data_IF_309757704439
#
_entry.id   IF_309757704439
#
_cell.length_a   1.000
_cell.length_b   1.000
_cell.length_c   1.000
_cell.angle_alpha   90.00
_cell.angle_beta   90.00
_cell.angle_gamma   90.00
#
_symmetry.space_group_name_H-M   'P 1'
#
loop_
_entity.id
_entity.type
_entity.pdbx_description
1 polymer ?
#
# COMPACT_ATOMS: atom_id res chain seq x y z
N UNK A 1 -22.63 -38.34 20.76
CA UNK A 1 -21.67 -37.71 20.48
C UNK A 1 -20.82 -38.55 19.30
N UNK A 2 -20.85 -38.34 18.20
CA UNK A 2 -19.39 -38.81 17.51
C UNK A 2 -18.45 -37.66 17.86
N UNK A 3 -17.19 -38.38 18.23
CA UNK A 3 -15.96 -38.21 18.68
C UNK A 3 -15.44 -38.45 17.04
N UNK A 4 -14.24 -37.32 16.43
CA UNK A 4 -13.25 -37.47 15.62
C UNK A 4 -12.15 -37.77 16.48
N UNK A 5 -11.92 -39.19 15.98
CA UNK A 5 -10.59 -39.73 16.08
C UNK A 5 -9.41 -39.00 15.55
N UNK A 6 -8.49 -37.92 16.02
CA UNK A 6 -7.77 -37.03 16.05
C UNK A 6 -6.27 -37.77 16.27
N UNK A 7 -5.96 -37.94 15.14
CA UNK A 7 -4.20 -39.37 15.91
C UNK A 7 -3.44 -38.40 16.72
N UNK A 8 -3.40 -38.44 18.12
CA UNK A 8 -2.36 -37.85 18.96
C UNK A 8 -1.28 -37.07 18.74
N UNK A 9 -0.37 -37.94 17.46
CA UNK A 9 0.73 -36.63 17.05
C UNK A 9 0.40 -35.60 15.89
N UNK A 10 -1.30 -35.27 15.35
CA UNK A 10 -1.27 -34.54 14.45
C UNK A 10 -2.12 -33.63 15.91
N UNK A 11 -2.60 -33.94 16.96
CA UNK A 11 -3.01 -32.82 17.98
C UNK A 11 -1.81 -32.02 18.23
N UNK A 12 -0.65 -33.01 18.57
CA UNK A 12 0.45 -32.32 19.37
C UNK A 12 1.16 -31.39 18.32
N UNK A 13 0.96 -31.58 16.95
CA UNK A 13 1.60 -30.93 16.07
C UNK A 13 1.01 -29.71 16.11
N UNK A 14 -0.25 -29.33 15.96
CA UNK A 14 -0.72 -28.21 16.15
C UNK A 14 -0.74 -27.20 17.54
N UNK A 15 -0.52 -28.25 18.50
CA UNK A 15 -0.98 -27.59 20.12
C UNK A 15 0.60 -26.88 20.55
N UNK A 16 2.10 -27.24 19.54
CA UNK A 16 3.13 -26.70 19.38
C UNK A 16 2.98 -25.77 18.24
N UNK A 17 2.56 -25.71 17.15
CA UNK A 17 2.21 -24.51 16.28
C UNK A 17 1.47 -22.99 17.10
N UNK A 18 0.07 -23.47 18.00
CA UNK A 18 -0.36 -22.40 18.98
C UNK A 18 0.11 -22.16 19.60
N UNK A 19 1.78 -23.23 20.50
CA UNK A 19 2.70 -22.34 21.64
C UNK A 19 3.33 -21.67 21.35
N UNK A 20 4.04 -21.91 19.85
CA UNK A 20 5.12 -21.05 18.91
C UNK A 20 4.41 -19.49 18.43
N UNK A 21 3.12 -19.75 17.94
CA UNK A 21 2.54 -18.48 17.35
C UNK A 21 2.20 -17.58 18.64
N UNK A 22 1.60 -17.86 19.71
CA UNK A 22 1.24 -17.30 21.07
C UNK A 22 2.69 -16.75 21.78
N UNK A 23 3.85 -17.08 21.67
CA UNK A 23 5.23 -16.53 21.98
C UNK A 23 5.45 -15.32 20.63
N UNK A 24 5.48 -15.57 19.89
CA UNK A 24 5.83 -14.46 18.52
C UNK A 24 4.68 -13.48 18.82
N UNK A 25 3.59 -13.73 19.00
CA UNK A 25 2.65 -12.73 19.08
C UNK A 25 2.73 -11.68 20.34
N UNK A 26 3.07 -12.66 21.34
CA UNK A 26 3.71 -12.15 22.60
C UNK A 26 4.73 -10.75 22.57
N UNK A 27 6.00 -11.45 21.63
CA UNK A 27 6.77 -10.90 21.37
C UNK A 27 6.79 -9.30 20.42
N UNK A 28 6.34 -9.60 19.81
CA UNK A 28 5.36 -9.00 18.93
C UNK A 28 5.05 -7.65 19.74
N UNK A 29 4.27 -7.41 20.59
CA UNK A 29 3.04 -6.64 21.28
C UNK A 29 4.20 -6.03 22.40
N UNK A 30 5.14 -6.88 23.10
CA UNK A 30 5.99 -6.30 24.10
C UNK A 30 7.05 -5.82 23.88
N UNK A 31 7.64 -6.11 22.42
CA UNK A 31 8.99 -5.80 21.76
C UNK A 31 9.01 -4.74 20.84
N UNK A 32 8.97 -5.41 19.94
CA UNK A 32 9.06 -5.11 17.94
C UNK A 32 7.49 -3.63 18.19
N UNK A 33 6.33 -3.86 18.54
CA UNK A 33 5.56 -2.89 18.25
C UNK A 33 6.23 -1.37 18.96
N UNK A 34 6.65 -1.29 20.02
CA UNK A 34 7.05 -0.15 20.60
C UNK A 34 8.35 0.26 19.97
N UNK A 35 9.35 -1.28 19.55
CA UNK A 35 10.65 -0.44 18.88
C UNK A 35 9.96 0.14 16.94
N UNK A 36 8.96 -0.42 16.65
CA UNK A 36 8.72 -0.41 15.36
C UNK A 36 8.07 1.33 15.45
N UNK A 37 7.54 1.37 17.00
CA UNK A 37 7.05 3.00 16.44
C UNK A 37 7.63 4.31 16.52
N UNK A 38 9.17 4.17 17.37
CA UNK A 38 10.34 4.72 17.37
C UNK A 38 10.68 4.90 16.21
N UNK A 39 11.20 3.75 15.13
CA UNK A 39 11.69 3.55 14.23
C UNK A 39 10.43 4.35 13.14
N UNK A 40 9.86 4.34 13.12
CA UNK A 40 8.90 4.97 12.31
C UNK A 40 8.48 6.62 12.46
N UNK A 41 8.63 6.84 13.93
CA UNK A 41 8.66 8.53 14.34
C UNK A 41 10.04 8.83 13.40
N UNK A 42 11.42 7.91 13.87
CA UNK A 42 12.79 8.47 13.48
C UNK A 42 12.93 8.57 11.98
N UNK A 43 11.75 7.96 11.10
CA UNK A 43 12.00 7.66 9.53
C UNK A 43 10.85 9.00 9.11
N UNK A 44 9.90 9.48 9.56
CA UNK A 44 8.93 10.90 9.19
C UNK A 44 10.09 11.82 9.26
N UNK A 45 11.11 11.82 10.65
CA UNK A 45 12.44 13.25 10.53
C UNK A 45 13.06 13.04 9.85
N UNK A 46 13.31 12.03 9.20
CA UNK A 46 14.62 11.82 8.55
C UNK A 46 14.05 11.85 6.77
N UNK A 47 13.58 11.27 6.30
CA UNK A 47 13.23 11.20 5.23
C UNK A 47 11.61 11.91 4.17
N UNK A 48 11.07 12.19 5.64
CA UNK A 48 9.48 13.33 5.05
C UNK A 48 9.85 14.38 5.39
N UNK A 49 11.71 15.18 5.13
CA UNK A 49 11.57 16.67 5.46
C UNK A 49 11.42 17.41 4.32
N UNK A 50 10.54 17.56 3.58
CA UNK A 50 10.70 18.38 2.69
C UNK A 50 9.23 19.89 2.91
N UNK A 51 10.57 20.72 3.15
CA UNK A 51 10.12 21.77 3.25
C UNK A 51 9.08 22.70 2.09
N UNK A 52 9.33 22.40 0.76
CA UNK A 52 8.60 22.89 -0.59
C UNK A 52 8.45 22.25 -1.51
N UNK A 53 7.09 21.40 -1.57
CA UNK A 53 6.77 20.67 -2.66
C UNK A 53 7.04 20.77 -3.81
N UNK A 54 7.40 21.76 -4.34
CA UNK A 54 7.97 22.27 -5.46
C UNK A 54 9.02 21.35 -5.82
N UNK A 55 10.13 21.51 -4.89
CA UNK A 55 10.95 20.51 -4.85
C UNK A 55 11.10 18.97 -5.29
N UNK A 56 9.90 18.56 -5.32
CA UNK A 56 9.87 17.40 -6.01
C UNK A 56 9.67 16.85 -7.31
N UNK A 57 9.75 18.60 -8.37
CA UNK A 57 9.40 18.22 -9.53
C UNK A 57 10.70 17.99 -10.25
N UNK A 58 10.32 16.61 -10.93
CA UNK A 58 10.97 15.94 -11.43
C UNK A 58 11.55 16.26 -13.38
N UNK A 59 12.46 16.59 -13.50
CA UNK A 59 12.68 16.84 -15.25
C UNK A 59 11.73 15.86 -15.87
N UNK A 60 10.82 17.05 -17.08
CA UNK A 60 9.87 16.50 -18.14
C UNK A 60 10.56 17.43 -19.33
N UNK A 61 11.55 16.64 -19.73
CA UNK A 61 12.06 16.79 -20.83
C UNK A 61 11.15 16.41 -22.77
N UNK A 62 9.97 16.83 -22.50
CA UNK A 62 8.89 16.70 -23.55
C UNK A 62 9.44 18.08 -24.86
N UNK A 63 9.67 17.95 -26.11
CA UNK A 63 9.47 19.04 -26.78
C UNK A 63 8.58 20.12 -26.76
N UNK A 64 8.26 21.30 -26.22
CA UNK A 64 7.72 22.14 -26.20
C UNK A 64 7.18 22.47 -27.62
N UNK A 65 6.26 22.35 -28.50
CA UNK A 65 5.72 22.54 -29.90
C UNK A 65 6.02 24.36 -29.99
N UNK A 66 6.34 24.61 -31.18
CA UNK A 66 6.62 25.99 -32.12
C UNK A 66 5.30 26.01 -32.84
N UNK A 67 4.65 26.89 -32.96
CA UNK A 67 3.67 26.84 -33.66
C UNK A 67 3.58 27.12 -35.18
N UNK A 68 5.14 28.07 -35.50
CA UNK A 68 5.56 28.56 -36.94
C UNK A 68 6.27 26.97 -36.89
N UNK A 69 7.18 26.17 -36.31
CA UNK A 69 7.86 25.64 -37.15
C UNK A 69 6.81 24.11 -37.80
N UNK A 70 5.87 24.04 -36.95
CA UNK A 70 4.72 22.91 -36.87
C UNK A 70 3.84 23.56 -38.22
N UNK A 71 3.65 24.82 -38.47
CA UNK A 71 3.37 25.28 -39.34
C UNK A 71 3.64 25.17 -40.74
N UNK A 72 4.91 25.11 -40.84
CA UNK A 72 6.20 25.28 -41.67
C UNK A 72 6.11 23.61 -42.25
N UNK A 73 5.85 22.64 -41.01
CA UNK A 73 6.10 21.56 -41.50
C UNK A 73 5.10 20.63 -42.12
N UNK A 74 3.65 20.95 -41.73
CA UNK A 74 2.41 20.84 -42.52
C UNK A 74 2.49 21.18 -43.88
N UNK A 75 3.16 22.78 -43.86
CA UNK A 75 2.89 22.95 -45.62
C UNK A 75 4.09 22.35 -46.46
N UNK A 76 5.46 22.12 -45.91
CA UNK A 76 6.48 21.03 -46.76
C UNK A 76 5.48 19.33 -46.61
N UNK A 77 4.70 18.90 -45.82
CA UNK A 77 3.84 17.41 -46.28
C UNK A 77 3.08 17.35 -46.75
N UNK A 78 2.01 18.73 -47.16
CA UNK A 78 1.25 18.52 -48.47
C UNK A 78 1.84 19.01 -50.02
N UNK A 79 3.30 19.59 -49.69
CA UNK A 79 4.32 20.20 -51.21
C UNK A 79 4.51 18.71 -51.56
N UNK A 80 4.61 17.88 -50.36
CA UNK A 80 5.69 16.33 -50.61
C UNK A 80 4.31 15.74 -51.35
N UNK A 81 3.43 15.18 -50.72
CA UNK A 81 1.95 14.20 -50.99
C UNK A 81 1.22 15.07 -52.40
N UNK A 82 1.48 16.32 -52.66
CA UNK A 82 0.97 16.67 -54.33
C UNK A 82 1.84 16.60 -55.46
N UNK A 83 3.17 16.24 -54.88
CA UNK A 83 4.17 15.92 -55.51
C UNK A 83 4.31 14.18 -55.90
N UNK A 84 4.36 13.50 -54.59
CA UNK A 84 4.00 12.05 -54.79
C UNK A 84 2.54 11.13 -54.79
N UNK A 85 2.29 11.36 -56.11
CA UNK A 85 0.87 10.95 -56.48
C UNK A 85 0.28 9.40 -55.28
N UNK A 86 -0.42 9.42 -54.47
CA UNK A 86 -1.29 8.89 -53.78
C UNK A 86 -0.99 7.46 -54.16
N UNK A 87 0.23 6.88 -53.11
CA UNK A 87 0.21 5.49 -52.96
C UNK A 87 -0.22 4.97 -51.63
N UNK A 88 -0.56 3.73 -51.57
CA UNK A 88 -1.21 2.87 -50.27
C UNK A 88 -1.27 3.42 -49.05
N UNK A 89 -2.97 3.61 -48.62
CA UNK A 89 -3.26 4.52 -47.38
C UNK A 89 -3.42 3.39 -46.09
N UNK A 90 -2.92 1.39 -46.51
CA UNK A 90 -3.01 0.97 -45.21
C UNK A 90 -2.03 0.97 -44.18
N UNK A 91 -0.71 1.50 -44.68
CA UNK A 91 0.23 1.42 -43.63
C UNK A 91 0.09 2.29 -42.73
N UNK A 92 -0.33 3.59 -42.90
CA UNK A 92 -0.13 4.79 -42.14
C UNK A 92 -1.03 4.84 -40.67
N UNK A 93 -1.91 3.83 -40.82
CA UNK A 93 -2.82 4.33 -39.56
C UNK A 93 -1.85 3.60 -38.17
N UNK A 94 -1.14 2.85 -38.37
CA UNK A 94 -0.03 3.15 -37.00
C UNK A 94 0.45 3.59 -36.84
N UNK A 95 1.08 4.83 -37.65
CA UNK A 95 1.83 6.35 -37.27
C UNK A 95 1.20 7.32 -37.43
N UNK A 96 -0.22 7.48 -37.56
CA UNK A 96 -0.97 8.89 -37.14
C UNK A 96 -1.25 8.56 -35.12
N UNK A 97 -0.88 7.77 -34.69
CA UNK A 97 -0.95 7.38 -32.87
C UNK A 97 0.33 7.72 -32.33
N UNK A 98 1.05 7.64 -33.22
CA UNK A 98 2.38 7.91 -32.65
C UNK A 98 2.78 9.71 -32.66
N UNK A 99 2.60 10.34 -31.01
CA UNK A 99 2.94 11.57 -30.58
C UNK A 99 4.43 11.55 -31.07
N UNK A 100 4.58 13.01 -31.35
CA UNK A 100 6.34 13.23 -31.66
C UNK A 100 7.15 12.93 -30.87
N UNK A 101 8.20 12.66 -31.67
CA UNK A 101 9.32 11.81 -31.00
C UNK A 101 9.69 12.21 -29.51
N UNK A 102 10.04 11.59 -28.58
CA UNK A 102 9.96 11.75 -27.29
C UNK A 102 11.17 11.33 -26.52
N UNK A 103 12.51 11.75 -26.11
CA UNK A 103 13.24 10.80 -25.42
C UNK A 103 12.23 10.52 -23.87
N UNK A 104 13.47 9.38 -23.73
CA UNK A 104 12.93 8.75 -22.82
C UNK A 104 12.54 9.86 -21.06
N UNK A 105 11.50 9.52 -20.69
CA UNK A 105 11.17 9.99 -19.26
C UNK A 105 10.79 9.07 -17.99
N UNK A 106 12.35 9.83 -17.29
CA UNK A 106 12.27 8.41 -16.08
C UNK A 106 11.22 8.74 -14.95
N UNK A 107 11.20 7.99 -14.24
CA UNK A 107 10.41 7.75 -12.52
C UNK A 107 10.96 9.20 -12.24
N UNK A 108 9.94 9.63 -10.87
CA UNK A 108 10.36 10.37 -9.97
C UNK A 108 11.63 9.67 -9.22
N UNK A 109 12.69 9.80 -9.34
CA UNK A 109 13.91 9.61 -8.25
C UNK A 109 13.54 9.91 -6.42
N UNK A 110 13.30 11.17 -6.51
CA UNK A 110 12.47 11.51 -5.15
C UNK A 110 11.32 10.63 -4.51
N UNK A 111 10.58 10.75 -5.39
CA UNK A 111 9.35 9.59 -5.16
C UNK A 111 9.86 8.08 -4.79
N UNK A 112 10.76 7.89 -5.82
CA UNK A 112 11.34 6.10 -5.89
C UNK A 112 12.27 6.09 -4.89
N UNK A 113 12.97 6.68 -3.72
CA UNK A 113 13.76 6.78 -3.09
C UNK A 113 12.50 6.56 -1.70
N UNK A 114 11.74 7.12 -1.91
CA UNK A 114 10.70 6.58 -0.33
C UNK A 114 9.47 5.90 -0.47
N UNK A 115 9.47 5.24 -1.92
CA UNK A 115 8.69 4.36 -2.54
C UNK A 115 9.62 2.95 -1.57
N UNK A 116 11.15 2.67 -1.37
CA UNK A 116 11.76 1.93 -1.36
C UNK A 116 11.64 1.68 0.34
N UNK A 117 11.76 2.66 0.74
CA UNK A 117 11.43 2.52 2.26
C UNK A 117 9.88 2.38 2.65
N UNK A 118 9.33 2.64 2.27
CA UNK A 118 7.69 2.64 2.43
C UNK A 118 6.70 1.03 2.39
N UNK A 119 7.36 0.39 1.26
CA UNK A 119 7.20 -0.59 0.74
C UNK A 119 7.14 -1.80 1.38
N UNK A 120 8.76 -1.75 2.14
CA UNK A 120 8.99 -2.87 3.13
C UNK A 120 7.98 -2.59 4.46
N UNK A 121 7.64 -1.77 5.03
CA UNK A 121 6.86 -1.12 5.91
C UNK A 121 5.56 -1.83 6.14
N UNK A 122 4.71 -1.59 4.70
CA UNK A 122 3.83 -2.12 4.77
C UNK A 122 3.57 -3.94 4.72
N UNK A 123 4.37 -4.54 3.87
CA UNK A 123 4.43 -5.68 4.10
C UNK A 123 5.14 -6.52 5.46
N UNK A 124 5.73 -5.52 6.15
CA UNK A 124 6.05 -6.08 7.48
C UNK A 124 4.90 -6.04 8.18
N UNK A 125 4.09 -4.81 8.30
CA UNK A 125 3.10 -4.58 9.21
C UNK A 125 1.85 -5.21 8.61
N UNK A 126 1.74 -5.62 7.36
CA UNK A 126 0.78 -7.03 7.07
C UNK A 126 1.03 -8.32 7.47
N UNK A 127 2.39 -8.89 7.36
CA UNK A 127 2.87 -10.12 8.04
C UNK A 127 2.56 -9.78 9.44
N UNK A 128 2.80 -8.94 10.40
CA UNK A 128 2.60 -8.95 11.74
C UNK A 128 1.49 -9.12 12.63
N UNK A 129 0.37 -8.35 11.60
CA UNK A 129 -0.93 -8.62 11.71
C UNK A 129 -1.26 -9.58 11.55
N UNK A 130 -1.32 -10.31 10.64
CA UNK A 130 -1.79 -11.73 10.31
C UNK A 130 -1.33 -12.80 11.27
N UNK A 131 -0.43 -12.41 11.88
CA UNK A 131 0.42 -13.28 13.25
C UNK A 131 -0.76 -13.02 14.33
N UNK A 132 -0.90 -11.27 14.85
CA UNK A 132 -1.23 -11.32 15.68
C UNK A 132 -3.21 -11.92 16.14
N UNK A 133 -3.76 -11.54 14.40
CA UNK A 133 -4.97 -12.22 13.85
C UNK A 133 -5.04 -13.27 13.90
N UNK A 134 -4.31 -14.38 13.41
CA UNK A 134 -4.36 -16.00 13.59
C UNK A 134 -4.19 -16.08 15.07
N UNK A 135 -3.29 -15.53 16.12
CA UNK A 135 -3.01 -15.94 17.64
C UNK A 135 -4.30 -15.44 18.47
N UNK A 136 -5.08 -14.53 18.00
CA UNK A 136 -6.32 -13.99 18.66
C UNK A 136 -8.05 -14.74 18.49
N UNK A 137 -7.98 -15.43 16.59
CA UNK A 137 -8.89 -16.39 16.50
C UNK A 137 -8.27 -17.95 17.08
N UNK A 138 -7.17 -17.99 17.40
CA UNK A 138 -6.92 -19.41 18.10
C UNK A 138 -7.32 -19.37 19.66
N UNK A 139 -7.60 -18.41 19.99
CA UNK A 139 -8.20 -17.71 21.63
C UNK A 139 -9.61 -17.89 21.64
N UNK A 140 -10.15 -18.47 20.62
CA UNK A 140 -11.68 -18.60 20.99
C UNK A 140 -12.25 -19.60 21.34
N UNK A 141 -12.51 -19.55 22.24
CA UNK A 141 -13.22 -20.80 22.79
C UNK A 141 -14.34 -21.61 22.13
N UNK A 142 -14.48 -23.10 22.74
CA UNK A 142 -15.81 -23.88 22.14
C UNK A 142 -16.88 -22.54 22.46
N UNK A 143 -17.86 -22.84 21.42
CA UNK A 143 -19.84 -22.08 21.42
C UNK A 143 -20.51 -22.35 22.67
N UNK A 144 -20.94 -21.65 23.49
CA UNK A 144 -21.62 -22.08 24.67
C UNK A 144 -22.75 -21.38 24.55
N UNK A 145 -23.95 -21.54 24.88
CA UNK A 145 -24.91 -20.51 25.32
C UNK A 145 -24.86 -19.18 26.43
N UNK A 146 -23.76 -19.41 27.54
CA UNK A 146 -23.66 -18.07 28.35
C UNK A 146 -22.07 -18.01 28.34
N UNK A 147 -22.10 -17.10 29.19
CA UNK A 147 -20.12 -16.42 29.90
C UNK A 147 -19.28 -16.49 28.45
N UNK A 148 -19.85 -15.29 27.71
CA UNK A 148 -19.48 -15.26 26.15
C UNK A 148 -19.15 -13.34 25.97
N UNK A 149 -19.04 -13.00 27.47
CA UNK A 149 -18.63 -11.46 27.51
C UNK A 149 -16.80 -11.33 26.73
N UNK A 150 -15.80 -12.34 27.58
CA UNK A 150 -14.72 -12.23 26.95
C UNK A 150 -14.54 -12.54 25.26
N UNK A 151 -15.50 -13.59 25.08
CA UNK A 151 -15.38 -13.68 23.53
C UNK A 151 -16.22 -12.42 22.69
N UNK A 152 -17.18 -11.50 23.43
CA UNK A 152 -17.31 -10.59 22.83
C UNK A 152 -16.27 -9.41 22.13
N UNK A 153 -15.38 -9.38 23.71
CA UNK A 153 -14.44 -9.11 24.08
C UNK A 153 -12.94 -8.80 22.63
N UNK A 154 -13.10 -10.69 22.53
CA UNK A 154 -11.77 -11.34 21.24
C UNK A 154 -12.61 -10.90 19.69
N UNK A 155 -14.08 -11.31 19.56
CA UNK A 155 -14.52 -10.37 18.26
C UNK A 155 -14.53 -9.24 17.95
N UNK A 156 -14.69 -8.09 18.87
CA UNK A 156 -14.71 -7.03 18.69
C UNK A 156 -12.73 -6.21 18.48
N UNK A 157 -11.78 -6.88 19.02
CA UNK A 157 -10.20 -6.82 19.06
C UNK A 157 -10.28 -7.48 17.41
N UNK A 158 -10.31 -8.63 17.32
CA UNK A 158 -10.64 -9.11 15.77
C UNK A 158 -11.47 -8.62 14.56
N UNK A 159 -12.14 -7.37 14.79
CA UNK A 159 -12.77 -6.48 13.85
C UNK A 159 -12.11 -5.34 13.77
N UNK A 160 -11.32 -4.69 14.47
CA UNK A 160 -10.03 -3.74 14.49
C UNK A 160 -9.14 -4.35 13.68
N UNK A 161 -8.70 -5.70 13.94
CA UNK A 161 -7.68 -6.31 12.84
C UNK A 161 -8.15 -6.57 11.61
N UNK A 162 -9.53 -6.80 11.52
CA UNK A 162 -9.85 -7.57 10.09
C UNK A 162 -9.95 -6.07 9.04
N UNK A 163 -10.48 -4.58 9.69
CA UNK A 163 -10.36 -3.26 9.15
C UNK A 163 -9.10 -2.70 9.00
N UNK A 164 -8.53 -3.04 9.74
CA UNK A 164 -6.71 -2.80 9.73
C UNK A 164 -6.45 -3.57 8.45
N UNK A 165 -6.63 -4.60 8.39
CA UNK A 165 -5.86 -5.38 7.25
C UNK A 165 -6.35 -4.47 5.99
N UNK A 166 -7.96 -4.18 5.55
CA UNK A 166 -8.53 -3.86 4.73
C UNK A 166 -7.88 -2.50 4.37
N UNK A 167 -7.30 -1.61 5.19
CA UNK A 167 -6.53 0.11 4.76
C UNK A 167 -4.78 -0.75 4.59
N UNK A 168 -4.53 -1.68 5.01
CA UNK A 168 -3.00 -2.23 4.89
C UNK A 168 -3.23 -2.19 2.85
N UNK A 169 -4.32 -3.23 2.71
CA UNK A 169 -4.64 -3.71 1.44
C UNK A 169 -4.46 -2.23 0.52
N UNK A 170 -5.83 -1.80 0.91
CA UNK A 170 -5.52 -0.48 -0.02
C UNK A 170 -4.20 0.75 -0.36
N UNK A 171 -3.70 1.03 1.06
CA UNK A 171 -2.40 1.80 0.94
C UNK A 171 -1.22 0.61 -0.21
N UNK A 172 -1.21 -0.84 -0.30
CA UNK A 172 -0.42 -1.25 -1.20
C UNK A 172 -0.72 -0.92 -2.79
N UNK A 173 -2.30 -0.88 -2.81
CA UNK A 173 -2.74 -0.40 -4.35
C UNK A 173 -2.93 0.80 -4.85
N UNK A 174 -2.73 1.62 -3.77
CA UNK A 174 -2.37 3.07 -3.92
C UNK A 174 -0.77 3.34 -4.86
N UNK A 175 -0.03 2.52 -4.16
CA UNK A 175 1.44 2.40 -4.95
C UNK A 175 1.56 1.89 -6.48
N UNK A 176 0.51 1.12 -6.62
CA UNK A 176 0.57 0.68 -7.78
C UNK A 176 -0.40 1.77 -9.05
N UNK A 177 -0.56 2.14 -8.31
CA UNK A 177 -1.64 3.35 -9.01
C UNK A 177 -1.05 4.17 -9.07
N UNK A 178 -0.44 4.83 -8.39
CA UNK A 178 0.58 5.74 -9.18
C UNK A 178 1.47 5.81 -10.35
N UNK A 179 2.01 4.79 -10.47
CA UNK A 179 2.85 4.50 -11.54
C UNK A 179 1.74 4.31 -12.83
N UNK A 180 0.42 3.81 -12.74
CA UNK A 180 -0.43 3.39 -13.79
C UNK A 180 -0.62 4.85 -14.20
N UNK A 181 -1.22 6.02 -13.22
CA UNK A 181 -1.51 7.55 -13.31
C UNK A 181 -0.39 8.37 -13.75
N UNK A 182 0.86 8.12 -13.16
CA UNK A 182 1.58 8.76 -13.82
C UNK A 182 2.57 8.81 -15.35
N UNK A 183 2.12 7.14 -15.70
CA UNK A 183 2.52 6.88 -16.63
C UNK A 183 1.73 7.19 -17.84
N UNK A 184 -0.06 6.97 -17.29
CA UNK A 184 -0.86 8.00 -18.51
C UNK A 184 -0.54 9.58 -18.66
N UNK A 185 -0.25 9.83 -17.65
CA UNK A 185 -0.51 11.73 -18.10
C UNK A 185 1.12 12.15 -18.49
N UNK A 186 1.87 11.60 -18.43
CA UNK A 186 3.34 10.88 -19.17
C UNK A 186 2.86 11.01 -20.67
N UNK A 187 2.19 9.90 -20.66
CA UNK A 187 1.87 9.34 -22.40
C UNK A 187 0.79 10.62 -22.91
N UNK A 188 -0.65 11.16 -22.40
CA UNK A 188 -0.37 12.27 -22.52
C UNK A 188 -0.28 13.48 -22.90
N UNK A 189 0.77 13.83 -22.42
CA UNK A 189 1.59 14.84 -22.64
C UNK A 189 2.66 14.64 -23.22
N UNK A 190 3.17 13.60 -23.70
CA UNK A 190 4.23 13.02 -24.84
C UNK A 190 3.28 13.45 -26.20
N UNK A 191 2.40 12.50 -26.14
CA UNK A 191 1.47 12.32 -27.48
C UNK A 191 0.32 13.77 -27.70
N UNK A 192 0.60 14.77 -26.95
CA UNK A 192 -0.33 15.71 -26.64
C UNK A 192 0.36 16.86 -26.48
N UNK A 193 1.87 17.21 -26.88
CA UNK A 193 2.70 18.41 -26.10
C UNK A 193 1.91 19.98 -26.02
N UNK A 194 1.15 20.41 -26.92
CA UNK A 194 0.60 21.65 -26.58
C UNK A 194 -0.42 21.96 -25.84
N UNK A 195 -0.76 20.70 -24.98
CA UNK A 195 -1.63 20.62 -24.01
C UNK A 195 -0.97 20.40 -22.67
N UNK A 196 -0.70 22.14 -22.17
CA UNK A 196 0.17 21.89 -20.47
C UNK A 196 -0.28 21.64 -19.65
N UNK A 197 -1.37 21.66 -19.41
CA UNK A 197 -2.34 20.86 -17.87
C UNK A 197 -1.01 19.53 -18.05
N UNK A 198 -1.59 18.29 -18.96
CA UNK A 198 -0.51 17.18 -18.65
C UNK A 198 0.79 17.22 -18.20
N UNK A 199 1.40 18.03 -18.43
CA UNK A 199 2.69 18.40 -17.77
C UNK A 199 2.62 18.83 -16.44
N UNK A 200 1.66 19.57 -16.39
CA UNK A 200 1.57 20.14 -14.73
C UNK A 200 0.88 18.65 -14.00
N UNK A 201 -0.07 17.71 -14.31
CA UNK A 201 -0.70 16.92 -14.13
C UNK A 201 0.41 16.16 -13.75
N UNK A 202 1.75 15.90 -14.20
CA UNK A 202 2.12 14.50 -14.04
C UNK A 202 3.29 15.09 -12.10
N UNK A 203 3.50 16.31 -12.63
CA UNK A 203 4.26 17.01 -10.94
C UNK A 203 3.40 17.29 -10.08
N UNK A 204 1.59 17.14 -10.46
CA UNK A 204 1.05 17.26 -9.05
C UNK A 204 0.60 15.70 -8.74
N UNK A 205 0.76 14.67 -9.55
CA UNK A 205 1.20 13.50 -9.11
C UNK A 205 2.20 13.12 -8.56
N UNK A 206 3.22 13.87 -8.85
CA UNK A 206 4.60 13.98 -8.02
C UNK A 206 4.02 13.98 -6.72
N UNK A 207 4.04 15.13 -6.21
CA UNK A 207 3.60 16.01 -4.96
C UNK A 207 2.42 15.01 -4.39
N UNK A 208 1.69 15.02 -4.88
CA UNK A 208 0.40 14.00 -4.49
C UNK A 208 0.99 12.90 -4.14
N UNK A 209 1.28 12.09 -4.71
CA UNK A 209 2.75 11.17 -3.95
C UNK A 209 3.05 10.68 -2.97
N UNK A 210 4.11 11.88 -2.96
CA UNK A 210 5.00 12.41 -1.52
C UNK A 210 4.07 12.42 -0.31
N UNK A 211 3.18 13.28 -0.57
CA UNK A 211 2.08 13.31 0.52
C UNK A 211 1.80 11.97 1.34
N UNK A 212 0.87 11.19 0.53
CA UNK A 212 0.02 9.83 0.61
C UNK A 212 1.45 8.87 1.08
N UNK A 213 2.73 8.73 0.55
CA UNK A 213 3.71 7.89 1.28
C UNK A 213 3.92 8.65 2.80
N UNK A 214 3.50 9.77 2.93
CA UNK A 214 3.99 10.25 4.11
C UNK A 214 2.90 10.06 5.15
N UNK A 215 1.77 9.92 4.97
CA UNK A 215 0.45 9.45 5.49
C UNK A 215 0.69 8.49 5.57
N UNK A 216 0.64 7.36 4.60
CA UNK A 216 0.86 5.86 5.03
C UNK A 216 1.81 5.57 6.20
N UNK A 217 3.31 6.22 6.04
CA UNK A 217 4.00 6.16 7.25
C UNK A 217 3.40 6.47 9.02
N UNK A 218 2.81 7.64 8.57
CA UNK A 218 2.07 8.01 10.08
C UNK A 218 1.32 6.87 10.54
N UNK A 219 0.25 6.84 9.69
CA UNK A 219 -0.73 5.61 9.31
C UNK A 219 -0.12 3.98 9.92
N UNK A 220 0.62 3.67 9.63
CA UNK A 220 1.21 2.51 9.75
C UNK A 220 1.89 2.29 11.73
N UNK A 221 2.50 3.84 11.81
CA UNK A 221 2.95 4.02 13.31
C UNK A 221 1.62 4.12 14.04
N UNK A 222 0.42 4.63 14.17
CA UNK A 222 -0.59 5.35 14.65
C UNK A 222 -1.30 3.50 14.73
N UNK A 223 -1.25 2.48 13.72
CA UNK A 223 -1.77 1.05 13.61
C UNK A 223 -1.13 0.03 15.16
N UNK A 224 0.24 0.49 14.82
CA UNK A 224 0.87 -0.40 15.78
C UNK A 224 0.48 0.60 17.28
N UNK A 225 0.54 1.43 17.23
CA UNK A 225 0.27 2.23 18.52
C UNK A 225 -1.37 1.57 19.17
N UNK A 226 -2.46 1.81 18.16
CA UNK A 226 -3.55 1.40 18.65
C UNK A 226 -3.58 -0.28 18.74
N UNK A 227 -3.14 -0.86 18.26
CA UNK A 227 -3.03 -2.23 18.23
C UNK A 227 -2.60 -2.65 19.52
N UNK A 228 -1.30 -2.04 20.00
CA UNK A 228 -0.77 -2.25 20.91
C UNK A 228 -1.72 -1.84 22.49
N UNK A 229 -2.29 -0.52 22.14
CA UNK A 229 -2.72 0.02 23.25
C UNK A 229 -4.32 -1.17 23.67
N UNK A 230 -5.28 -1.44 22.41
CA UNK A 230 -6.27 -2.21 22.82
C UNK A 230 -5.67 -3.95 23.17
N UNK A 231 -4.77 -4.38 22.50
CA UNK A 231 -4.49 -5.74 22.73
C UNK A 231 -4.15 -5.66 24.71
N UNK A 232 -3.18 -4.78 24.97
CA UNK A 232 -2.74 -4.56 26.22
C UNK A 232 -4.06 -4.42 27.41
N UNK A 233 -4.70 -3.79 26.71
CA UNK A 233 -5.84 -3.15 27.84
C UNK A 233 -7.34 -4.11 27.91
N UNK A 234 -6.73 -5.13 26.89
CA UNK A 234 -7.89 -6.53 27.00
C UNK A 234 -7.45 -7.53 27.01
N UNK A 235 -6.20 -7.67 27.53
CA UNK A 235 -5.18 -8.77 27.19
C UNK A 235 -5.96 -9.96 28.41
N UNK A 236 -5.92 -10.05 29.30
CA UNK A 236 -6.96 -10.79 30.17
C UNK A 236 -8.38 -11.31 29.74
N UNK A 237 -9.11 -10.38 28.67
CA UNK A 237 -9.76 -11.33 28.21
C UNK A 237 -9.35 -11.82 26.81
N UNK A 238 -8.72 -11.58 26.11
CA UNK A 238 -7.87 -12.31 24.98
C UNK A 238 -7.44 -13.28 25.31
N UNK A 239 -7.05 -13.91 26.15
CA UNK A 239 -6.38 -14.96 26.45
C UNK A 239 -6.97 -15.40 27.26
N UNK A 240 -8.18 -15.59 28.16
CA UNK A 240 -8.79 -15.89 29.30
C UNK A 240 -10.12 -15.64 29.00
N UNK A 241 -11.09 -16.19 27.78
CA UNK A 241 -12.29 -15.28 27.74
C UNK A 241 -13.59 -15.74 29.03
N UNK A 242 -13.18 -16.86 29.17
CA UNK A 242 -14.15 -17.27 30.43
C UNK A 242 -13.70 -17.37 32.21
N UNK A 243 -12.23 -16.94 32.08
CA UNK A 243 -11.48 -16.99 33.42
C UNK A 243 -11.00 -18.35 32.91
N UNK A 244 -10.27 -18.10 34.63
CA UNK A 244 -9.51 -20.15 35.35
C UNK A 244 -10.39 -20.88 35.54
N UNK A 245 -11.82 -21.05 34.84
CA UNK A 245 -12.99 -21.45 35.27
C UNK A 245 -13.38 -20.99 36.67
N UNK A 246 -14.95 -21.03 37.36
CA UNK A 246 -15.56 -20.93 38.16
C UNK A 246 -15.50 -22.19 38.57
N UNK A 247 -14.56 -22.04 40.32
CA UNK A 247 -14.46 -23.00 41.16
C UNK A 247 -16.31 -23.17 41.44
N UNK A 248 -16.51 -24.12 41.19
CA UNK A 248 -17.65 -24.58 41.98
C UNK A 248 -17.76 -24.64 43.17
N UNK A 249 -18.41 -23.08 43.66
CA UNK A 249 -18.23 -22.73 44.64
C UNK A 249 -19.97 -23.90 45.12
N UNK A 250 -19.52 -24.98 45.98
CA UNK A 250 -20.89 -25.43 45.88
C UNK A 250 -20.79 -24.73 47.75
#
# INVERSE_FOLDING_TARGET
MTSLDIRHESKKQVDEFCQKLSKEAEELLSKFFPDKIDQLQKLLETSFNCDDLASLKAPLDIPIPDPAKEEEKRKKKEEKEAKEGKKDKDSDKEDEDAGPPCGPICSNERVESLLREVKPEIQTLKEKLNTVSMWIQLQIPRIEDGNNFGVAVQEKVFELLTSTRTKIEAMQTQISKYYSERGDAVAKASKQPHVGDYRQLVHELDQYQYCELRLIILDIRNIYAVLFDIIKKNYDKIKRPRGDGKALIY
#
